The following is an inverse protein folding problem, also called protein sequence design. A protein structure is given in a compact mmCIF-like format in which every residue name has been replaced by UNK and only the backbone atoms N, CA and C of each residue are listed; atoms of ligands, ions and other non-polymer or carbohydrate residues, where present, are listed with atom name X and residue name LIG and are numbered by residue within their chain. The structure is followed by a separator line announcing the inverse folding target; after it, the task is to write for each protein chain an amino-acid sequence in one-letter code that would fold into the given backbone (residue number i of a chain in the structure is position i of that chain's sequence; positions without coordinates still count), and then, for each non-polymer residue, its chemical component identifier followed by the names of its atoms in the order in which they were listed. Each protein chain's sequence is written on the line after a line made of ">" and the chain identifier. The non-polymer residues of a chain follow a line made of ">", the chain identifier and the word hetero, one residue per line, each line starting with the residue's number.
data_IF_158658832082
#
_entry.id   IF_158658832082
#
_cell.length_a   1.000
_cell.length_b   1.000
_cell.length_c   1.000
_cell.angle_alpha   90.00
_cell.angle_beta   90.00
_cell.angle_gamma   90.00
#
_symmetry.space_group_name_H-M   'P 1'
#
loop_
_entity.id
_entity.type
_entity.pdbx_description
1 polymer ?
#
# COMPACT_ATOMS: atom_id res chain seq x y z
N UNK A 1 -43.96 -7.53 109.50
CA UNK A 1 -42.70 -6.56 109.72
C UNK A 1 -41.72 -6.83 109.67
N UNK A 2 -40.78 -6.68 108.96
CA UNK A 2 -39.38 -6.62 108.27
C UNK A 2 -39.08 -8.04 107.50
N UNK A 3 -39.17 -7.80 106.45
CA UNK A 3 -37.87 -6.97 105.50
C UNK A 3 -36.52 -8.29 105.60
N UNK A 4 -35.94 -8.90 104.74
CA UNK A 4 -34.55 -9.34 104.08
C UNK A 4 -34.77 -9.82 102.30
N UNK A 5 -34.10 -9.57 101.60
CA UNK A 5 -33.13 -10.45 100.34
C UNK A 5 -33.42 -9.24 99.43
N UNK A 6 -32.62 -7.97 98.90
CA UNK A 6 -31.59 -8.30 98.13
C UNK A 6 -31.30 -8.21 96.89
N UNK A 7 -30.79 -7.03 96.40
CA UNK A 7 -30.21 -6.85 94.96
C UNK A 7 -30.13 -7.34 93.85
N UNK A 8 -30.23 -7.72 93.03
CA UNK A 8 -30.21 -8.15 91.66
C UNK A 8 -29.01 -7.06 90.72
N UNK A 9 -27.77 -7.55 90.36
CA UNK A 9 -26.84 -6.68 90.15
C UNK A 9 -27.27 -6.79 88.50
N UNK A 10 -27.41 -5.26 87.37
CA UNK A 10 -27.66 -5.29 85.98
C UNK A 10 -26.28 -5.66 85.61
N UNK A 11 -26.06 -6.95 85.47
CA UNK A 11 -24.86 -8.12 84.66
C UNK A 11 -24.60 -8.26 83.39
N UNK A 12 -23.86 -7.52 82.52
CA UNK A 12 -23.39 -7.66 81.73
C UNK A 12 -23.98 -7.43 79.89
N UNK A 13 -23.93 -6.12 79.48
CA UNK A 13 -24.12 -5.78 78.40
C UNK A 13 -22.46 -4.93 78.14
N UNK A 14 -21.52 -5.02 78.50
CA UNK A 14 -20.45 -4.53 79.20
C UNK A 14 -18.84 -4.67 78.50
N UNK A 15 -18.86 -6.50 78.55
CA UNK A 15 -17.80 -7.03 78.20
C UNK A 15 -17.11 -7.55 77.20
N UNK A 16 -17.94 -7.52 75.92
CA UNK A 16 -17.42 -8.20 74.54
C UNK A 16 -17.13 -6.79 73.49
N UNK A 17 -17.43 -5.75 74.47
CA UNK A 17 -17.05 -4.33 73.23
C UNK A 17 -15.47 -3.83 74.03
N UNK A 18 -14.79 -4.47 75.17
CA UNK A 18 -13.73 -3.55 75.39
C UNK A 18 -12.41 -4.55 75.54
N UNK A 19 -12.44 -5.70 74.91
CA UNK A 19 -11.48 -6.40 73.82
C UNK A 19 -11.15 -6.60 72.58
N UNK A 20 -12.01 -5.55 71.70
CA UNK A 20 -11.87 -5.50 70.56
C UNK A 20 -11.28 -3.81 70.21
N UNK A 21 -11.40 -2.76 71.32
CA UNK A 21 -10.57 -1.68 71.19
C UNK A 21 -9.18 -1.75 72.05
N UNK A 22 -8.13 -1.75 71.58
CA UNK A 22 -7.37 -0.72 70.75
C UNK A 22 -6.14 -1.08 69.85
N UNK A 23 -5.57 -2.20 69.95
CA UNK A 23 -4.45 -2.45 69.40
C UNK A 23 -3.93 -3.60 68.82
N UNK A 24 -4.97 -4.80 68.63
CA UNK A 24 -4.98 -5.79 68.29
C UNK A 24 -5.69 -5.77 66.78
N UNK A 25 -6.78 -5.38 66.59
CA UNK A 25 -7.33 -4.94 64.98
C UNK A 25 -6.43 -3.82 64.44
N UNK A 26 -6.47 -2.60 64.98
CA UNK A 26 -5.45 -2.05 64.55
C UNK A 26 -3.70 -2.60 63.88
N UNK A 27 -3.15 -3.71 64.71
CA UNK A 27 -1.96 -4.53 63.72
C UNK A 27 -2.68 -5.38 62.94
N UNK A 28 -3.61 -6.19 62.87
CA UNK A 28 -4.35 -6.98 61.49
C UNK A 28 -4.89 -5.86 60.58
N UNK A 29 -4.90 -5.19 60.73
CA UNK A 29 -5.66 -3.89 59.93
C UNK A 29 -3.95 -3.65 59.06
N UNK A 30 -3.30 -2.98 59.57
CA UNK A 30 -1.84 -2.80 59.14
C UNK A 30 -0.74 -3.84 58.58
N UNK A 31 -1.58 -4.73 58.90
CA UNK A 31 -0.43 -6.14 58.13
C UNK A 31 -1.57 -6.13 56.92
N UNK A 32 -2.86 -6.24 56.90
CA UNK A 32 -3.85 -6.56 55.67
C UNK A 32 -3.80 -5.88 54.68
N UNK A 33 -3.34 -4.21 54.81
CA UNK A 33 -2.82 -2.94 54.42
C UNK A 33 -1.95 -3.29 53.54
N UNK A 34 -0.79 -3.84 54.20
CA UNK A 34 0.57 -4.06 53.52
C UNK A 34 0.52 -5.08 52.65
N UNK A 35 -0.16 -6.02 52.76
CA UNK A 35 -0.63 -7.16 52.08
C UNK A 35 -1.11 -6.71 50.65
N UNK A 36 -1.84 -5.95 50.88
CA UNK A 36 -2.86 -5.46 49.70
C UNK A 36 -2.03 -4.62 48.90
N UNK A 37 -0.93 -3.47 49.96
CA UNK A 37 0.12 -2.51 48.90
C UNK A 37 0.83 -3.67 48.17
N UNK A 38 0.96 -4.49 48.47
CA UNK A 38 1.91 -5.39 48.15
C UNK A 38 1.72 -6.09 47.02
N UNK A 39 0.83 -6.53 47.15
CA UNK A 39 -0.07 -7.27 45.82
C UNK A 39 -0.10 -6.25 44.89
N UNK A 40 -0.45 -5.14 45.34
CA UNK A 40 -0.74 -3.62 44.03
C UNK A 40 0.23 -4.11 43.49
N UNK A 41 1.65 -3.62 43.95
CA UNK A 41 3.18 -3.67 43.72
C UNK A 41 3.42 -4.55 42.28
N UNK A 42 3.39 -6.47 43.24
CA UNK A 42 3.28 -7.27 41.78
C UNK A 42 3.03 -7.00 41.29
N UNK A 43 1.02 -6.75 41.03
CA UNK A 43 0.71 -6.50 39.58
C UNK A 43 1.17 -5.55 38.59
N UNK A 44 1.30 -4.31 39.57
CA UNK A 44 1.98 -3.18 38.58
C UNK A 44 3.59 -3.33 37.82
N UNK A 45 3.78 -4.31 38.56
CA UNK A 45 5.45 -5.18 38.18
C UNK A 45 5.11 -5.60 37.20
N UNK A 46 4.17 -6.79 37.12
CA UNK A 46 3.97 -7.48 36.30
C UNK A 46 3.27 -6.84 34.95
N UNK A 47 2.28 -5.60 35.47
CA UNK A 47 1.88 -5.00 33.76
C UNK A 47 2.84 -4.50 33.52
N UNK A 48 4.21 -3.49 33.78
CA UNK A 48 4.91 -3.19 33.14
C UNK A 48 6.23 -3.52 32.68
N UNK A 49 6.21 -5.03 32.94
CA UNK A 49 7.16 -5.95 32.23
C UNK A 49 6.15 -6.56 31.29
N UNK A 50 5.26 -6.78 31.15
CA UNK A 50 4.46 -7.09 30.00
C UNK A 50 3.96 -6.09 28.64
N UNK A 51 3.54 -4.65 29.65
CA UNK A 51 4.09 -3.57 28.47
C UNK A 51 5.55 -3.08 28.03
N UNK A 52 6.63 -3.43 28.50
CA UNK A 52 7.48 -3.38 27.97
C UNK A 52 7.82 -4.30 26.67
N UNK A 53 7.45 -5.68 27.38
CA UNK A 53 7.64 -6.61 26.20
C UNK A 53 6.80 -6.40 24.81
N UNK A 54 5.98 -5.79 24.89
CA UNK A 54 4.62 -5.36 23.99
C UNK A 54 5.06 -4.24 23.02
N UNK A 55 6.01 -3.22 23.65
CA UNK A 55 6.46 -2.27 23.18
C UNK A 55 7.61 -2.54 22.09
N UNK A 56 8.58 -3.06 22.66
CA UNK A 56 9.74 -4.03 22.43
C UNK A 56 9.12 -4.83 21.39
N UNK A 57 8.18 -5.61 21.10
CA UNK A 57 7.95 -6.07 19.71
C UNK A 57 7.19 -5.11 18.98
N UNK A 58 6.53 -4.39 18.96
CA UNK A 58 5.80 -3.23 18.34
C UNK A 58 6.80 -2.59 17.95
N UNK A 59 7.80 -2.27 18.13
CA UNK A 59 9.05 -0.98 17.73
C UNK A 59 9.97 -2.28 16.83
N UNK A 60 10.47 -3.60 17.31
CA UNK A 60 10.86 -4.40 16.43
C UNK A 60 10.50 -4.49 14.95
N UNK A 61 8.64 -4.65 15.05
CA UNK A 61 7.76 -4.69 14.08
C UNK A 61 7.55 -3.26 12.93
N UNK A 62 7.57 -2.24 13.92
CA UNK A 62 7.62 -1.39 13.22
C UNK A 62 8.98 -1.19 12.30
N UNK A 63 10.40 -1.28 12.75
CA UNK A 63 11.62 -1.13 12.06
C UNK A 63 11.59 -2.11 10.79
N UNK A 64 11.12 -3.48 11.01
CA UNK A 64 10.79 -4.20 9.67
C UNK A 64 9.79 -3.51 9.00
N UNK A 65 9.00 -3.02 9.32
CA UNK A 65 7.93 -2.28 8.39
C UNK A 65 8.93 -1.16 7.54
N UNK A 66 9.43 -0.05 8.18
CA UNK A 66 9.74 0.63 7.82
C UNK A 66 10.98 0.07 6.75
N UNK A 67 12.01 -0.53 7.15
CA UNK A 67 12.98 -1.41 6.09
C UNK A 67 12.49 -1.72 5.08
N UNK A 68 10.83 -2.45 4.80
CA UNK A 68 11.05 -2.61 3.87
C UNK A 68 10.22 -1.58 3.05
N UNK A 69 9.44 -0.61 3.73
CA UNK A 69 9.04 0.13 2.49
C UNK A 69 10.65 1.18 2.18
N UNK A 70 11.66 1.54 2.56
CA UNK A 70 12.31 1.93 1.88
C UNK A 70 12.69 1.65 1.00
N UNK A 71 12.88 0.39 1.04
CA UNK A 71 13.98 -1.03 -0.03
C UNK A 71 12.64 -0.89 -1.32
N UNK A 72 11.36 -0.56 -1.22
CA UNK A 72 10.10 -0.28 -2.26
C UNK A 72 10.25 0.65 -2.21
N UNK A 73 10.12 1.98 -1.52
CA UNK A 73 10.49 3.00 -2.12
C UNK A 73 11.70 3.54 -3.34
N UNK A 74 12.98 2.95 -2.97
CA UNK A 74 14.11 2.76 -3.85
C UNK A 74 14.09 2.34 -5.07
N UNK A 75 13.49 0.82 -4.74
CA UNK A 75 13.36 0.01 -5.74
C UNK A 75 12.48 0.95 -6.74
N UNK A 76 11.29 1.99 -6.13
CA UNK A 76 9.98 2.63 -7.62
C UNK A 76 11.03 3.83 -8.02
N UNK A 77 11.41 4.25 -7.37
CA UNK A 77 12.36 5.25 -8.13
C UNK A 77 13.78 4.84 -8.88
N UNK A 78 14.30 3.87 -8.82
CA UNK A 78 14.87 3.14 -10.15
C UNK A 78 13.82 2.78 -10.79
N UNK A 79 12.94 2.33 -11.08
CA UNK A 79 11.89 1.80 -11.76
C UNK A 79 11.67 2.80 -12.31
N UNK A 80 10.89 3.80 -11.83
CA UNK A 80 10.03 5.30 -12.74
C UNK A 80 11.02 6.01 -13.82
N UNK A 81 12.44 5.95 -13.10
CA UNK A 81 13.76 6.65 -13.98
C UNK A 81 13.77 6.28 -15.85
N UNK A 82 14.06 4.75 -15.27
CA UNK A 82 13.84 3.53 -16.55
C UNK A 82 12.46 3.76 -17.23
N UNK A 83 11.57 3.56 -16.60
CA UNK A 83 10.23 4.24 -17.18
C UNK A 83 9.91 5.30 -18.27
N UNK A 84 10.51 6.74 -17.64
CA UNK A 84 10.61 7.79 -18.03
C UNK A 84 11.21 7.87 -19.39
N UNK A 85 12.49 7.17 -19.50
CA UNK A 85 13.73 6.94 -20.17
C UNK A 85 13.04 6.17 -21.47
N UNK A 86 12.26 4.69 -20.90
CA UNK A 86 11.49 4.35 -22.08
C UNK A 86 10.67 5.03 -22.85
N UNK A 87 9.28 5.26 -22.04
CA UNK A 87 8.45 6.06 -22.41
C UNK A 87 8.62 7.27 -23.42
N UNK A 88 9.17 7.69 -22.73
CA UNK A 88 10.37 9.06 -24.34
C UNK A 88 10.44 8.11 -25.96
N UNK A 89 11.30 7.12 -25.24
CA UNK A 89 12.18 6.74 -26.83
C UNK A 89 11.03 6.18 -27.48
N UNK A 90 9.83 5.06 -26.86
CA UNK A 90 8.61 4.48 -27.23
C UNK A 90 7.55 5.71 -27.99
N UNK A 91 7.13 7.21 -27.78
CA UNK A 91 6.57 7.87 -27.88
C UNK A 91 7.18 8.50 -29.27
N UNK A 92 8.60 9.00 -29.14
CA UNK A 92 9.27 9.28 -29.95
C UNK A 92 9.06 8.15 -31.62
N UNK A 93 9.41 7.13 -31.08
CA UNK A 93 9.12 6.03 -32.14
C UNK A 93 7.66 5.74 -33.02
N UNK A 94 6.38 5.63 -31.65
CA UNK A 94 5.13 6.01 -32.25
C UNK A 94 5.52 7.29 -33.26
N UNK A 95 5.70 8.32 -32.89
CA UNK A 95 5.64 9.87 -33.60
C UNK A 95 6.17 10.22 -35.00
N UNK A 96 7.38 8.76 -34.98
CA UNK A 96 8.26 9.21 -36.28
C UNK A 96 7.49 7.93 -37.08
N UNK A 97 6.58 6.64 -36.57
CA UNK A 97 5.69 6.24 -37.68
C UNK A 97 4.34 6.86 -38.42
N UNK A 98 3.76 7.88 -36.99
CA UNK A 98 2.38 9.14 -37.73
C UNK A 98 3.25 10.22 -38.87
N UNK A 99 4.72 10.02 -38.62
CA UNK A 99 5.30 11.65 -39.59
C UNK A 99 5.26 10.70 -41.06
N UNK A 100 6.21 9.49 -41.11
CA UNK A 100 5.79 8.72 -42.28
C UNK A 100 4.39 8.24 -42.81
N UNK A 101 3.79 7.57 -41.68
CA UNK A 101 2.14 7.19 -42.16
C UNK A 101 1.36 8.73 -42.97
N UNK A 102 1.76 10.02 -42.52
CA UNK A 102 1.57 11.31 -43.10
C UNK A 102 2.06 11.60 -44.05
N UNK A 103 3.20 11.07 -44.39
CA UNK A 103 3.97 11.60 -45.78
C UNK A 103 3.42 11.12 -47.08
N UNK A 104 3.73 11.72 -48.13
CA UNK A 104 3.29 11.74 -49.45
C UNK A 104 3.78 10.04 -50.01
N UNK A 105 2.74 9.48 -50.45
CA UNK A 105 2.41 7.75 -50.73
C UNK A 105 3.83 7.13 -49.82
N UNK A 106 3.29 6.80 -48.39
CA UNK A 106 3.89 5.48 -47.84
C UNK A 106 4.23 4.74 -48.42
N UNK A 107 5.62 3.72 -48.48
CA UNK A 107 5.50 2.73 -48.70
C UNK A 107 4.68 1.44 -47.07
N UNK A 108 3.88 0.62 -47.93
CA UNK A 108 3.22 0.05 -47.01
C UNK A 108 3.67 -0.89 -46.01
N UNK A 109 4.79 -1.87 -46.94
CA UNK A 109 5.44 -2.82 -46.46
C UNK A 109 6.57 -2.17 -45.35
N UNK A 110 7.29 -0.59 -45.59
CA UNK A 110 7.84 -0.07 -44.72
C UNK A 110 6.78 0.46 -43.21
N UNK A 111 5.81 0.93 -43.82
CA UNK A 111 4.90 1.08 -43.02
C UNK A 111 4.17 0.36 -42.12
N UNK A 112 3.64 -0.94 -42.48
CA UNK A 112 3.43 -2.17 -41.38
C UNK A 112 5.05 -2.94 -40.37
N UNK A 113 6.17 -2.57 -41.17
CA UNK A 113 7.23 -3.39 -40.68
C UNK A 113 7.42 -2.24 -39.27
N UNK A 114 7.56 -1.10 -39.19
CA UNK A 114 7.43 0.08 -38.49
C UNK A 114 6.73 -0.02 -37.22
N UNK A 115 5.31 -0.02 -37.97
CA UNK A 115 4.26 -0.57 -36.92
C UNK A 115 4.44 -2.29 -36.00
N UNK A 116 4.66 -2.97 -36.49
CA UNK A 116 5.47 -4.44 -35.93
C UNK A 116 6.08 -4.13 -35.09
N UNK A 117 7.24 -3.33 -35.51
CA UNK A 117 8.24 -3.07 -34.12
C UNK A 117 7.95 -2.36 -32.81
N UNK A 118 6.95 -0.99 -33.43
CA UNK A 118 6.00 -0.42 -32.39
C UNK A 118 5.69 -1.64 -31.41
N UNK A 119 4.53 -2.17 -31.75
CA UNK A 119 3.95 -2.90 -30.91
C UNK A 119 4.38 -4.22 -30.85
N UNK A 120 5.72 -4.76 -30.88
CA UNK A 120 6.24 -5.59 -30.13
C UNK A 120 7.16 -4.66 -28.80
N UNK A 121 7.31 -3.50 -28.79
CA UNK A 121 8.00 -2.47 -27.56
C UNK A 121 6.54 -1.93 -27.28
N UNK A 122 5.10 -2.34 -26.99
CA UNK A 122 5.04 -1.56 -26.32
C UNK A 122 4.37 -2.42 -24.94
N UNK A 123 4.29 -1.45 -24.00
CA UNK A 123 4.31 -2.13 -22.71
C UNK A 123 3.52 -1.05 -21.72
N UNK A 124 2.96 -1.65 -20.53
CA UNK A 124 1.97 -0.82 -19.79
C UNK A 124 2.79 -1.37 -18.49
N UNK A 125 2.98 -0.90 -17.40
CA UNK A 125 3.85 -0.57 -16.08
C UNK A 125 2.60 0.22 -15.35
N UNK A 126 2.61 -0.74 -13.97
CA UNK A 126 1.76 -0.10 -12.81
C UNK A 126 3.03 -0.32 -11.69
N UNK A 127 2.89 0.48 -10.29
CA UNK A 127 3.43 0.03 -9.16
C UNK A 127 3.00 -0.89 -8.54
N UNK A 128 3.64 -0.97 -6.93
CA UNK A 128 2.75 -1.66 -6.11
C UNK A 128 3.04 -1.71 -4.85
N UNK A 129 2.11 -1.36 -4.02
CA UNK A 129 2.60 -0.84 -2.47
C UNK A 129 1.97 -2.19 -1.49
N UNK A 130 2.98 -2.99 -1.54
CA UNK A 130 2.38 -4.53 -1.22
C UNK A 130 2.42 -3.82 0.70
N UNK A 131 3.35 -3.25 0.93
CA UNK A 131 3.91 -2.89 2.44
C UNK A 131 2.85 -2.13 2.89
N UNK A 132 2.30 -1.08 2.40
CA UNK A 132 1.13 -0.16 2.74
C UNK A 132 0.13 -1.36 2.89
N UNK A 133 -0.49 -1.76 1.70
CA UNK A 133 -1.30 -2.57 1.57
C UNK A 133 -1.47 -3.59 3.23
N UNK A 134 -0.49 -4.25 3.89
CA UNK A 134 -0.29 -4.52 4.77
C UNK A 134 -0.40 -4.13 6.14
N UNK A 135 0.27 -3.33 6.19
CA UNK A 135 -0.02 -2.01 7.30
C UNK A 135 -1.21 -1.57 7.30
N UNK A 136 -2.36 -1.13 6.13
CA UNK A 136 -3.37 -0.97 6.93
C UNK A 136 -4.39 -2.05 6.65
N UNK A 137 -4.54 -3.41 5.83
CA UNK A 137 -5.56 -4.44 6.36
C UNK A 137 -4.81 -5.16 7.48
N UNK A 138 -3.72 -5.52 8.16
CA UNK A 138 -3.29 -5.40 9.66
C UNK A 138 -3.34 -4.20 10.62
N UNK A 139 -4.01 -3.23 10.41
CA UNK A 139 -4.02 -2.35 11.35
C UNK A 139 -2.74 -1.92 12.29
N UNK A 140 -1.24 -2.10 11.13
CA UNK A 140 -0.26 -1.66 12.15
C UNK A 140 0.69 -0.36 11.60
N UNK A 141 -0.18 0.16 10.84
CA UNK A 141 -0.28 1.36 10.51
C UNK A 141 -0.26 2.46 12.18
N UNK A 142 -0.60 2.27 13.10
CA UNK A 142 -0.82 2.60 14.39
C UNK A 142 0.55 2.63 14.99
N UNK A 143 1.49 1.71 14.31
CA UNK A 143 2.86 1.85 14.89
C UNK A 143 3.56 2.99 14.67
N UNK A 144 3.41 3.51 13.68
CA UNK A 144 3.86 4.97 13.83
C UNK A 144 3.59 6.29 13.53
N UNK A 145 4.62 6.91 14.02
CA UNK A 145 4.22 8.10 15.04
C UNK A 145 3.35 8.75 13.49
N UNK A 146 2.35 9.67 14.36
CA UNK A 146 1.35 10.45 13.86
C UNK A 146 1.43 11.48 12.19
N UNK A 147 3.10 11.93 12.19
CA UNK A 147 3.25 12.67 10.93
C UNK A 147 3.80 11.84 10.01
N UNK A 148 4.87 10.43 10.50
CA UNK A 148 5.10 9.19 9.52
C UNK A 148 4.02 8.60 8.39
N UNK A 149 3.07 8.40 9.94
CA UNK A 149 1.47 7.61 9.23
C UNK A 149 0.72 8.67 8.17
N UNK A 150 0.85 9.99 8.26
CA UNK A 150 0.29 10.79 7.35
C UNK A 150 0.64 10.66 6.15
N UNK A 151 1.94 10.83 6.17
CA UNK A 151 2.99 10.98 5.12
C UNK A 151 2.99 9.70 4.12
N UNK A 152 2.66 8.48 4.80
CA UNK A 152 2.19 7.04 4.37
C UNK A 152 1.15 6.99 3.32
N UNK A 153 -0.63 7.88 4.50
CA UNK A 153 -1.37 7.81 3.65
C UNK A 153 -1.58 9.07 2.46
N UNK A 154 -0.40 9.83 2.91
CA UNK A 154 -0.51 10.74 1.51
C UNK A 154 0.14 9.93 -0.08
N UNK A 155 1.70 9.44 0.32
CA UNK A 155 1.81 8.55 -0.53
C UNK A 155 1.13 7.51 -1.31
N UNK A 156 0.39 7.01 -0.24
CA UNK A 156 -0.71 5.61 -0.96
C UNK A 156 -1.62 6.35 -1.92
N UNK A 157 -2.32 7.56 -1.58
CA UNK A 157 -3.40 8.62 -2.07
C UNK A 157 -3.02 8.86 -3.59
N UNK A 158 -1.52 9.11 -3.48
CA UNK A 158 -0.87 9.55 -4.49
C UNK A 158 -1.02 8.63 -5.48
N UNK A 159 -0.40 7.40 -5.09
CA UNK A 159 -0.38 6.31 -6.57
C UNK A 159 -1.75 5.58 -6.50
N UNK A 160 -3.05 5.49 -5.79
CA UNK A 160 -4.19 5.31 -6.05
C UNK A 160 -4.67 6.00 -7.12
N UNK A 161 -4.69 7.71 -7.13
CA UNK A 161 -5.19 8.44 -8.07
C UNK A 161 -4.27 8.22 -9.67
N UNK A 162 -3.26 7.79 -9.98
CA UNK A 162 -2.63 7.71 -11.04
C UNK A 162 -2.96 6.17 -10.94
N UNK A 163 -3.01 5.06 -10.55
CA UNK A 163 -3.33 3.78 -10.70
C UNK A 163 -4.69 3.65 -11.29
N UNK A 164 -5.72 4.49 -10.82
CA UNK A 164 -7.41 4.93 -11.76
C UNK A 164 -7.03 5.09 -13.16
N UNK A 165 -5.81 5.92 -13.37
CA UNK A 165 -6.21 6.24 -14.54
C UNK A 165 -5.95 5.45 -15.90
N UNK A 166 -4.38 4.28 -14.76
CA UNK A 166 -3.53 3.31 -15.57
C UNK A 166 -4.25 2.59 -15.97
N UNK A 167 -5.31 1.69 -14.80
CA UNK A 167 -6.16 1.10 -15.18
C UNK A 167 -7.20 0.89 -16.24
N UNK A 168 -7.76 2.23 -15.96
CA UNK A 168 -8.93 2.80 -17.45
C UNK A 168 -8.22 2.76 -18.63
N UNK A 169 -7.14 3.39 -18.95
CA UNK A 169 -6.15 3.41 -20.18
C UNK A 169 -6.35 2.07 -20.73
N UNK A 170 -5.33 0.93 -19.79
CA UNK A 170 -5.17 -0.54 -20.15
C UNK A 170 -6.59 -1.24 -20.44
N UNK A 171 -7.74 -1.03 -19.71
CA UNK A 171 -8.98 -1.41 -20.26
C UNK A 171 -9.61 -1.24 -21.44
N UNK A 172 -9.08 0.42 -21.93
CA UNK A 172 -9.51 0.72 -23.13
C UNK A 172 -8.44 0.03 -24.14
N UNK A 173 -7.33 -0.11 -23.89
CA UNK A 173 -6.41 -0.83 -25.04
C UNK A 173 -6.59 -2.05 -25.05
N UNK A 174 -6.64 -3.04 -23.89
CA UNK A 174 -7.33 -4.38 -23.94
C UNK A 174 -8.28 -4.84 -25.04
N UNK A 175 -9.62 -3.80 -24.79
CA UNK A 175 -10.71 -3.62 -25.53
C UNK A 175 -10.57 -3.29 -26.96
N UNK A 176 -9.73 -2.58 -27.20
CA UNK A 176 -9.16 -2.56 -28.71
C UNK A 176 -8.54 -3.79 -29.33
N UNK A 177 -7.52 -4.06 -28.72
CA UNK A 177 -6.91 -5.12 -28.59
C UNK A 177 -7.42 -6.52 -28.93
N UNK A 178 -8.40 -6.95 -28.19
CA UNK A 178 -9.59 -8.03 -28.47
C UNK A 178 -10.53 -7.48 -29.22
N UNK A 179 -10.79 -6.36 -30.34
CA UNK A 179 -11.60 -6.32 -31.05
C UNK A 179 -10.80 -5.90 -32.13
N UNK A 180 -9.21 -6.18 -32.40
CA UNK A 180 -8.62 -6.47 -33.19
C UNK A 180 -8.47 -7.86 -33.38
N UNK A 181 -7.86 -8.66 -32.38
CA UNK A 181 -8.06 -9.88 -32.37
C UNK A 181 -9.09 -10.81 -32.79
N UNK A 182 -10.07 -10.16 -32.92
CA UNK A 182 -11.53 -11.50 -33.41
C UNK A 182 -11.99 -10.67 -34.60
N UNK A 183 -11.11 -9.80 -35.45
CA UNK A 183 -10.51 -9.41 -36.99
C UNK A 183 -9.32 -9.77 -37.53
N UNK A 184 -8.26 -10.37 -36.99
CA UNK A 184 -7.31 -11.25 -37.47
C UNK A 184 -7.17 -12.09 -37.84
N UNK A 185 -6.37 -12.99 -38.63
CA UNK A 185 -5.88 -14.16 -38.94
C UNK A 185 -4.54 -14.41 -38.23
N UNK A 186 -4.84 -14.72 -36.88
CA UNK A 186 -3.57 -15.30 -36.53
C UNK A 186 -2.65 -16.38 -36.88
N UNK A 187 -3.21 -17.02 -37.43
CA UNK A 187 -2.85 -18.63 -37.93
C UNK A 187 -1.73 -18.17 -39.21
N UNK A 188 -2.52 -17.21 -39.93
CA UNK A 188 -2.11 -16.48 -41.27
C UNK A 188 -0.55 -15.56 -40.76
N UNK A 189 -0.72 -14.58 -40.02
CA UNK A 189 -0.18 -13.37 -39.31
C UNK A 189 1.02 -14.19 -38.76
N UNK A 190 0.91 -15.50 -37.81
CA UNK A 190 2.10 -16.23 -37.47
C UNK A 190 3.13 -17.16 -38.31
N UNK A 191 2.59 -17.04 -39.24
CA UNK A 191 3.04 -18.04 -40.18
C UNK A 191 2.82 -19.76 -40.18
N UNK A 192 1.94 -20.33 -38.88
CA UNK A 192 1.28 -21.27 -39.38
C UNK A 192 0.23 -21.68 -40.68
N UNK A 193 -0.07 -20.83 -41.07
CA UNK A 193 -0.91 -21.08 -42.61
C UNK A 193 -0.47 -20.52 -43.17
N UNK A 194 -0.36 -21.06 -44.83
CA UNK A 194 -0.20 -20.22 -45.99
C UNK A 194 -1.57 -19.66 -46.65
N UNK A 195 -2.52 -20.15 -45.84
CA UNK A 195 -4.12 -19.45 -46.15
C UNK A 195 -4.50 -18.56 -45.54
N UNK A 196 -4.94 -17.14 -45.78
CA UNK A 196 -5.48 -16.23 -45.17
C UNK A 196 -6.83 -16.44 -45.33
N UNK A 197 -7.65 -16.32 -44.58
CA UNK A 197 -9.28 -16.30 -44.07
C UNK A 197 -9.52 -14.85 -44.88
N UNK A 198 -10.86 -15.28 -46.06
CA UNK A 198 -11.28 -13.96 -46.69
C UNK A 198 -11.83 -13.26 -46.40
N UNK A 199 -12.58 -13.17 -44.71
CA UNK A 199 -13.07 -11.73 -44.41
C UNK A 199 -12.19 -10.95 -43.51
N UNK A 200 -11.00 -11.36 -43.68
CA UNK A 200 -10.01 -10.60 -42.98
C UNK A 200 -8.85 -9.90 -44.07
N UNK A 201 -8.87 -10.54 -45.52
CA UNK A 201 -7.94 -10.64 -46.05
C UNK A 201 -7.42 -8.92 -46.26
N UNK A 202 -5.88 -8.85 -46.13
CA UNK A 202 -5.04 -7.65 -47.03
C UNK A 202 -5.76 -6.33 -46.38
N UNK A 203 -6.03 -6.45 -44.80
CA UNK A 203 -6.16 -5.44 -44.19
C UNK A 203 -5.51 -4.68 -43.65
N UNK A 204 -4.59 -4.98 -43.98
CA UNK A 204 -2.86 -4.36 -42.97
C UNK A 204 -2.44 -3.78 -44.23
N UNK A 205 -2.63 -3.66 -45.88
CA UNK A 205 -2.14 -3.10 -46.43
C UNK A 205 -3.16 -1.93 -47.17
N UNK A 206 -4.50 -1.79 -46.43
CA UNK A 206 -5.72 -1.18 -47.17
C UNK A 206 -5.47 -0.33 -45.57
N UNK A 207 -4.93 1.03 -45.82
CA UNK A 207 -5.41 2.26 -44.89
C UNK A 207 -6.33 3.25 -44.27
N UNK A 208 -7.54 2.88 -45.44
CA UNK A 208 -8.93 2.92 -45.00
C UNK A 208 -9.76 1.73 -44.43
N UNK A 209 -9.13 0.67 -44.22
CA UNK A 209 -9.86 -0.05 -43.78
C UNK A 209 -9.72 -0.04 -42.09
N UNK A 210 -11.04 -0.78 -41.41
CA UNK A 210 -11.39 -0.12 -40.06
C UNK A 210 -10.68 -0.82 -38.72
N UNK A 211 -9.79 -2.07 -39.78
CA UNK A 211 -8.74 -2.80 -38.65
C UNK A 211 -7.44 -1.91 -38.69
N UNK A 212 -7.23 -1.61 -39.76
CA UNK A 212 -5.85 -0.33 -39.76
C UNK A 212 -6.37 1.17 -38.59
N UNK A 213 -7.76 1.40 -38.69
CA UNK A 213 -7.78 2.39 -38.02
C UNK A 213 -7.83 2.19 -36.02
N UNK A 214 -8.88 1.05 -36.30
CA UNK A 214 -8.53 0.51 -34.88
C UNK A 214 -6.81 0.37 -34.24
N UNK A 215 -6.38 -0.60 -35.02
CA UNK A 215 -4.51 0.10 -34.63
C UNK A 215 -4.11 0.89 -34.39
N UNK A 216 -4.23 1.89 -35.20
CA UNK A 216 -3.31 3.21 -35.16
C UNK A 216 -4.09 4.12 -33.74
N UNK A 217 -5.34 3.83 -33.34
CA UNK A 217 -6.29 3.96 -32.19
C UNK A 217 -5.70 3.33 -31.09
N UNK A 218 -5.38 2.74 -31.03
CA UNK A 218 -4.04 1.62 -29.88
C UNK A 218 -3.05 2.51 -30.02
N UNK A 219 -2.63 2.94 -31.11
CA UNK A 219 -1.26 3.35 -30.69
C UNK A 219 -1.58 4.69 -29.96
N UNK A 220 -2.48 5.78 -30.45
CA UNK A 220 -3.37 6.93 -29.76
C UNK A 220 -2.99 6.42 -28.36
N UNK A 221 -3.76 5.62 -27.72
CA UNK A 221 -4.14 5.67 -26.66
C UNK A 221 -2.70 5.23 -25.72
N UNK A 222 -1.82 4.92 -26.90
CA UNK A 222 -0.39 4.52 -25.87
C UNK A 222 0.28 5.66 -25.53
N UNK A 223 0.10 6.59 -26.56
CA UNK A 223 0.90 8.35 -26.40
C UNK A 223 -0.13 9.05 -25.24
N UNK A 224 -0.83 8.70 -24.87
CA UNK A 224 -1.81 9.13 -24.33
C UNK A 224 -1.61 8.69 -22.82
N UNK A 225 -1.65 7.70 -22.68
CA UNK A 225 -1.01 6.61 -21.61
C UNK A 225 0.45 7.20 -21.20
N UNK A 226 1.77 7.02 -22.05
CA UNK A 226 2.76 7.91 -21.79
C UNK A 226 2.99 9.29 -21.56
N UNK A 227 2.17 9.98 -22.18
CA UNK A 227 2.49 11.51 -22.00
C UNK A 227 1.42 11.97 -20.13
N UNK A 228 0.41 11.13 -20.04
CA UNK A 228 -0.14 11.50 -18.61
C UNK A 228 1.12 10.28 -17.49
N UNK A 229 1.68 9.63 -17.52
CA UNK A 229 3.01 9.07 -17.09
C UNK A 229 4.07 9.56 -17.20
N UNK A 230 4.52 10.73 -18.00
CA UNK A 230 5.36 11.54 -17.78
C UNK A 230 5.16 12.52 -17.29
N UNK A 231 3.75 13.45 -16.97
CA UNK A 231 3.43 14.22 -16.73
C UNK A 231 3.08 14.40 -15.00
N UNK A 232 2.68 12.77 -14.71
CA UNK A 232 1.93 12.52 -12.93
C UNK A 232 3.22 12.18 -12.12
N UNK A 233 4.71 11.46 -13.26
CA UNK A 233 5.58 10.71 -12.82
C UNK A 233 6.03 11.46 -11.59
N UNK A 234 6.26 13.29 -11.63
CA UNK A 234 7.20 13.95 -10.93
C UNK A 234 6.31 14.02 -9.64
N UNK A 235 5.35 13.83 -9.16
CA UNK A 235 4.38 13.73 -7.80
C UNK A 235 5.11 12.68 -7.05
N UNK A 236 4.90 11.67 -7.99
CA UNK A 236 5.09 10.04 -7.56
C UNK A 236 6.56 10.32 -6.81
N UNK A 237 7.87 10.52 -7.41
CA UNK A 237 8.69 10.92 -7.48
C UNK A 237 9.15 11.88 -6.17
N UNK A 238 8.42 12.88 -6.14
CA UNK A 238 8.66 14.16 -4.84
C UNK A 238 7.94 13.36 -4.02
N UNK A 239 6.57 12.69 -3.73
CA UNK A 239 5.95 11.60 -2.67
C UNK A 239 6.96 10.78 -2.16
N UNK A 240 7.68 9.86 -2.84
CA UNK A 240 8.38 8.63 -2.78
C UNK A 240 9.79 9.70 -2.09
N UNK A 241 10.01 10.59 -2.40
CA UNK A 241 11.54 11.05 -1.67
C UNK A 241 10.87 11.65 -0.50
N UNK A 242 10.10 12.23 -0.10
CA UNK A 242 9.11 12.86 0.86
C UNK A 242 9.25 11.90 2.24
N UNK A 243 8.64 10.62 1.58
CA UNK A 243 8.81 9.65 2.85
C UNK A 243 10.01 8.95 3.14
N UNK A 244 10.49 8.85 1.68
CA UNK A 244 12.00 8.38 2.16
C UNK A 244 12.75 8.51 2.67
N UNK A 245 12.98 10.05 2.85
CA UNK A 245 13.63 11.07 3.89
C UNK A 245 13.18 10.41 5.14
N UNK A 246 11.76 10.60 5.35
CA UNK A 246 11.41 10.64 6.88
C UNK A 246 11.37 9.28 7.28
N UNK A 247 11.08 8.44 6.83
CA UNK A 247 11.71 6.96 7.35
C UNK A 247 13.17 6.24 7.63
N UNK A 248 14.01 7.10 6.60
CA UNK A 248 15.37 6.97 6.76
C UNK A 248 15.74 7.78 8.49
N UNK A 249 15.14 8.80 8.38
CA UNK A 249 15.10 9.90 9.91
C UNK A 249 14.56 9.07 11.10
N UNK A 250 13.42 8.10 11.11
CA UNK A 250 12.91 7.25 11.95
C UNK A 250 13.54 6.33 11.87
N UNK A 251 14.86 5.58 11.19
CA UNK A 251 15.65 4.59 11.33
C UNK A 251 16.41 4.97 12.38
N UNK A 252 17.33 6.63 12.04
CA UNK A 252 18.51 6.85 12.65
C UNK A 252 18.36 7.48 14.52
N UNK A 253 16.52 7.58 14.34
CA UNK A 253 16.40 8.08 15.77
C UNK A 253 16.01 6.49 16.41
N UNK A 254 15.54 5.68 16.15
CA UNK A 254 15.71 4.55 16.67
C UNK A 254 17.03 3.58 17.42
N UNK A 255 17.97 4.43 16.97
CA UNK A 255 19.70 3.74 16.84
C UNK A 255 20.07 4.52 18.64
N UNK A 256 19.38 5.54 18.73
CA UNK A 256 20.00 6.38 19.74
C UNK A 256 19.20 6.10 21.20
#
# INVERSE_FOLDING_TARGET
>A
MISIFRNLPAGKAGIRQKLLAQNQVTRYLVYAIGEIILVVIGILIALSINNWNENRKDNLLMKKYTENLISELKSDLLMYDELDARNKRVTKNIQSYFAYYNSDQPNLDTLISKRDTLKANLRIFASSTYTIQDLISTGNLRLFPSQTKTEILKFQSTQEEKDIYIKESFELITSLMQELDKKDDLLFRRKYSTKQHESVRNWRYNLDSDNYLLDNNMLVRFLTLYSFQESSNNDLISASNELLNMLENLINESQE
#
